data_IF_818199246232
#
_entry.id   IF_818199246232
#
_cell.length_a   1.000
_cell.length_b   1.000
_cell.length_c   1.000
_cell.angle_alpha   90.00
_cell.angle_beta   90.00
_cell.angle_gamma   90.00
#
_symmetry.space_group_name_H-M   'P 1'
#
loop_
_entity.id
_entity.type
_entity.pdbx_description
1 polymer ?
#
# COMPACT_ATOMS: atom_id res chain seq x y z
N UNK A 1 -29.85 -10.24 -27.46
CA UNK A 1 -29.48 -8.83 -27.67
C UNK A 1 -29.18 -7.93 -28.69
N UNK A 2 -28.36 -8.94 -28.98
CA UNK A 2 -27.18 -8.70 -30.51
C UNK A 2 -28.22 -8.41 -31.77
N UNK A 3 -29.23 -8.84 -32.15
CA UNK A 3 -30.61 -9.10 -33.25
C UNK A 3 -30.73 -7.20 -32.48
N UNK A 4 -31.65 -6.90 -31.30
CA UNK A 4 -32.08 -5.72 -31.25
C UNK A 4 -31.40 -4.82 -31.36
N UNK A 5 -29.93 -4.68 -31.71
CA UNK A 5 -28.93 -3.73 -31.86
C UNK A 5 -29.28 -2.70 -32.89
N UNK A 6 -29.03 -3.72 -33.63
CA UNK A 6 -29.17 -3.65 -35.48
C UNK A 6 -30.26 -3.02 -35.78
N UNK A 7 -31.35 -3.44 -35.29
CA UNK A 7 -33.08 -2.52 -35.43
C UNK A 7 -32.90 -1.13 -34.69
N UNK A 8 -32.04 -0.34 -33.91
CA UNK A 8 -31.86 0.75 -32.97
C UNK A 8 -31.17 1.78 -34.30
N UNK A 9 -32.74 2.76 -34.41
CA UNK A 9 -32.65 4.17 -35.01
C UNK A 9 -32.21 5.04 -34.66
N UNK A 10 -31.68 5.00 -32.87
CA UNK A 10 -31.01 6.27 -32.25
C UNK A 10 -30.02 5.50 -31.79
N UNK A 11 -29.35 6.83 -32.37
CA UNK A 11 -27.68 6.73 -32.11
C UNK A 11 -27.22 6.54 -30.64
N UNK A 12 -28.04 6.87 -29.03
CA UNK A 12 -27.33 6.80 -28.03
C UNK A 12 -28.37 5.21 -27.48
N UNK A 13 -29.51 5.43 -28.44
CA UNK A 13 -29.64 3.81 -27.72
C UNK A 13 -29.10 2.70 -27.97
N UNK A 14 -28.23 3.15 -29.33
CA UNK A 14 -27.63 1.76 -30.00
C UNK A 14 -25.94 1.56 -29.46
N UNK A 15 -25.99 2.87 -29.11
CA UNK A 15 -24.14 2.75 -28.13
C UNK A 15 -25.09 2.21 -26.78
N UNK A 16 -25.75 2.68 -25.98
CA UNK A 16 -25.78 2.04 -24.67
C UNK A 16 -25.98 0.59 -24.40
N UNK A 17 -26.72 -0.11 -26.11
CA UNK A 17 -26.81 -1.34 -25.75
C UNK A 17 -25.37 -2.07 -26.09
N UNK A 18 -25.16 -1.36 -27.21
CA UNK A 18 -23.59 -1.81 -27.26
C UNK A 18 -22.53 -1.95 -26.20
N UNK A 19 -22.84 -1.14 -25.29
CA UNK A 19 -21.89 -1.30 -24.08
C UNK A 19 -22.26 -1.76 -23.22
N UNK A 20 -23.48 -2.29 -22.90
CA UNK A 20 -24.35 -3.35 -22.11
C UNK A 20 -24.31 -4.86 -22.86
N UNK A 21 -24.28 -5.16 -24.28
CA UNK A 21 -23.47 -6.55 -24.57
C UNK A 21 -21.76 -6.15 -24.16
N UNK A 22 -21.29 -5.15 -24.51
CA UNK A 22 -20.20 -5.71 -23.66
C UNK A 22 -19.68 -5.96 -22.43
N UNK A 23 -20.84 -5.77 -21.71
CA UNK A 23 -20.42 -5.72 -20.07
C UNK A 23 -21.38 -7.66 -19.84
N UNK A 24 -21.95 -7.90 -20.47
CA UNK A 24 -22.36 -9.46 -20.87
C UNK A 24 -21.94 -10.53 -21.26
N UNK A 25 -20.65 -10.12 -22.24
CA UNK A 25 -19.87 -10.98 -22.80
C UNK A 25 -18.49 -11.02 -22.16
N UNK A 26 -18.48 -9.90 -21.39
CA UNK A 26 -17.23 -9.92 -19.96
C UNK A 26 -17.90 -11.00 -19.17
N UNK A 27 -19.09 -10.70 -18.16
CA UNK A 27 -19.47 -11.68 -17.48
C UNK A 27 -19.31 -13.17 -17.52
N UNK A 28 -19.90 -13.31 -19.26
CA UNK A 28 -19.94 -14.44 -20.05
C UNK A 28 -18.54 -15.54 -20.44
N UNK A 29 -17.29 -14.62 -20.13
CA UNK A 29 -16.53 -15.60 -19.71
C UNK A 29 -15.55 -15.45 -20.97
N UNK A 30 -16.18 -14.30 -22.36
CA UNK A 30 -15.85 -14.15 -23.73
C UNK A 30 -15.04 -12.80 -23.28
N UNK A 31 -14.13 -12.60 -23.08
CA UNK A 31 -13.03 -11.13 -23.29
C UNK A 31 -13.20 -11.16 -24.85
N UNK A 32 -12.75 -11.52 -25.77
CA UNK A 32 -12.99 -10.99 -27.28
C UNK A 32 -13.72 -10.51 -27.75
N UNK A 33 -15.29 -10.98 -27.56
CA UNK A 33 -16.88 -10.16 -27.91
C UNK A 33 -16.32 -8.89 -27.57
N UNK A 34 -16.36 -9.14 -25.56
CA UNK A 34 -15.97 -7.96 -25.09
C UNK A 34 -15.43 -7.01 -25.53
N UNK A 35 -13.95 -7.42 -26.06
CA UNK A 35 -13.49 -6.01 -26.34
C UNK A 35 -13.82 -5.41 -27.47
N UNK A 36 -14.74 -6.27 -28.23
CA UNK A 36 -14.80 -5.94 -29.95
C UNK A 36 -15.87 -4.69 -29.19
N UNK A 37 -17.02 -4.95 -28.75
CA UNK A 37 -17.94 -4.60 -28.25
C UNK A 37 -17.48 -3.05 -28.25
N UNK A 38 -16.89 -3.06 -26.89
CA UNK A 38 -16.45 -1.64 -26.27
C UNK A 38 -15.36 -0.93 -27.58
N UNK A 39 -14.87 -1.44 -28.34
CA UNK A 39 -14.28 -0.76 -29.07
C UNK A 39 -15.40 -0.26 -30.54
N UNK A 40 -16.19 -0.72 -30.14
CA UNK A 40 -17.64 -0.23 -31.47
C UNK A 40 -17.91 0.67 -30.39
N UNK A 41 -18.21 0.52 -29.39
CA UNK A 41 -18.83 1.72 -28.78
C UNK A 41 -18.23 2.76 -28.38
N UNK A 42 -16.67 2.76 -28.21
CA UNK A 42 -15.91 4.02 -28.06
C UNK A 42 -15.92 4.49 -30.00
N UNK A 43 -15.36 3.76 -31.33
CA UNK A 43 -15.98 3.96 -32.24
C UNK A 43 -17.40 5.11 -32.59
N UNK A 44 -17.97 4.35 -31.99
CA UNK A 44 -19.60 5.83 -32.16
C UNK A 44 -19.50 7.19 -31.43
N UNK A 45 -18.20 7.35 -30.46
CA UNK A 45 -18.05 8.56 -29.93
C UNK A 45 -19.10 8.76 -29.37
N UNK A 46 -19.06 8.64 -28.04
CA UNK A 46 -20.16 8.36 -26.67
C UNK A 46 -19.92 9.19 -25.93
N UNK A 47 -20.79 9.75 -24.87
CA UNK A 47 -21.00 10.93 -23.79
C UNK A 47 -19.42 10.27 -23.19
N UNK A 48 -18.47 11.39 -22.44
CA UNK A 48 -17.64 11.02 -21.45
C UNK A 48 -17.25 10.16 -20.61
N UNK A 49 -18.08 9.74 -19.97
CA UNK A 49 -17.83 8.99 -18.98
C UNK A 49 -18.38 7.40 -19.85
N UNK A 50 -18.93 7.32 -20.40
CA UNK A 50 -19.35 6.17 -21.46
C UNK A 50 -17.90 5.79 -21.91
N UNK A 51 -17.69 6.79 -22.84
CA UNK A 51 -15.97 6.94 -23.35
C UNK A 51 -14.66 6.07 -22.91
N UNK A 52 -14.98 6.83 -21.64
CA UNK A 52 -14.05 6.65 -20.82
C UNK A 52 -14.14 4.79 -20.00
N UNK A 53 -14.83 4.49 -19.45
CA UNK A 53 -15.11 3.41 -19.00
C UNK A 53 -15.19 2.08 -20.29
N UNK A 54 -15.39 2.43 -21.62
CA UNK A 54 -14.96 1.73 -22.59
C UNK A 54 -14.22 1.19 -22.92
N UNK A 55 -12.88 2.31 -22.62
CA UNK A 55 -11.77 2.47 -22.70
C UNK A 55 -11.15 1.39 -21.39
N UNK A 56 -11.08 1.55 -20.74
CA UNK A 56 -11.04 1.27 -19.12
C UNK A 56 -11.22 -0.43 -19.00
N UNK A 57 -12.35 -0.74 -19.73
CA UNK A 57 -13.17 -1.84 -19.66
C UNK A 57 -12.55 -2.52 -21.09
N UNK A 58 -12.39 -2.21 -21.94
CA UNK A 58 -11.30 -2.58 -22.93
C UNK A 58 -10.22 -2.97 -22.64
N UNK A 59 -9.23 -2.60 -21.80
CA UNK A 59 -8.22 -2.77 -21.69
C UNK A 59 -8.31 -4.29 -20.22
N UNK A 60 -9.60 -3.93 -19.50
CA UNK A 60 -9.53 -4.78 -18.35
C UNK A 60 -10.07 -6.35 -18.69
N UNK A 61 -10.52 -6.29 -20.53
CA UNK A 61 -10.64 -7.60 -21.19
C UNK A 61 -9.63 -7.47 -22.15
N UNK A 62 -8.39 -7.07 -22.03
CA UNK A 62 -7.23 -7.17 -23.14
C UNK A 62 -6.92 -8.93 -23.35
N UNK A 63 -6.74 -9.18 -24.24
CA UNK A 63 -6.46 -10.93 -24.57
C UNK A 63 -4.69 -10.57 -25.07
N UNK A 64 -3.70 -10.85 -25.01
CA UNK A 64 -2.42 -11.25 -25.79
C UNK A 64 -2.75 -12.02 -26.84
N UNK A 65 -2.28 -11.41 -28.14
CA UNK A 65 -2.23 -12.08 -29.40
C UNK A 65 -3.42 -11.95 -30.31
N UNK A 66 -4.85 -11.51 -29.51
CA UNK A 66 -5.82 -11.69 -30.00
C UNK A 66 -5.99 -9.83 -30.43
N UNK A 67 -5.71 -9.06 -29.69
CA UNK A 67 -6.04 -7.72 -29.46
C UNK A 67 -4.44 -7.00 -29.62
N UNK A 68 -4.75 -5.86 -30.14
CA UNK A 68 -3.45 -4.85 -30.32
C UNK A 68 -3.06 -4.21 -29.37
N UNK A 69 -1.56 -5.14 -28.36
CA UNK A 69 -1.71 -4.34 -26.83
C UNK A 69 -0.77 -2.77 -27.27
N UNK A 70 -0.51 -2.34 -28.29
CA UNK A 70 0.19 -1.20 -28.15
C UNK A 70 -0.90 -0.09 -28.76
N UNK A 71 -2.02 -0.38 -29.50
CA UNK A 71 -3.27 0.11 -29.38
C UNK A 71 -3.96 0.66 -28.40
N UNK A 72 -4.17 -0.29 -27.44
CA UNK A 72 -4.47 -0.28 -26.13
C UNK A 72 -3.56 0.73 -25.27
N UNK A 73 -2.31 0.90 -25.45
CA UNK A 73 -1.51 1.26 -24.44
C UNK A 73 -1.71 2.65 -24.63
N UNK A 74 -1.49 2.89 -25.99
CA UNK A 74 -1.24 4.24 -26.49
C UNK A 74 -2.60 4.69 -26.28
N UNK A 75 -3.76 4.41 -26.32
CA UNK A 75 -5.05 5.16 -25.93
C UNK A 75 -5.47 5.27 -24.78
N UNK A 76 -4.95 4.72 -23.67
CA UNK A 76 -4.45 4.66 -22.29
C UNK A 76 -3.82 6.04 -21.91
N UNK A 77 -2.05 5.78 -22.43
CA UNK A 77 -1.72 7.14 -22.30
C UNK A 77 -1.84 8.52 -22.82
N UNK A 78 -2.85 8.32 -24.01
CA UNK A 78 -3.68 9.64 -24.19
C UNK A 78 -4.26 10.14 -23.18
N UNK A 79 -5.08 9.11 -22.87
CA UNK A 79 -6.21 9.52 -21.72
C UNK A 79 -5.40 10.45 -20.14
N UNK A 80 -4.08 9.70 -19.76
CA UNK A 80 -3.34 9.99 -18.64
C UNK A 80 -2.66 11.82 -19.25
N UNK A 81 -2.98 11.85 -20.34
CA UNK A 81 -2.59 13.66 -20.89
C UNK A 81 -3.98 14.41 -21.21
N UNK A 82 -4.50 13.81 -20.60
CA UNK A 82 -6.29 14.73 -20.63
C UNK A 82 -6.22 15.56 -19.68
N UNK A 83 -6.94 16.34 -19.23
CA UNK A 83 -6.71 17.24 -17.93
C UNK A 83 -8.32 16.87 -17.41
N UNK A 84 -8.78 16.19 -17.97
CA UNK A 84 -10.13 15.60 -18.03
C UNK A 84 -10.16 14.67 -16.39
N UNK A 85 -9.22 14.00 -17.03
CA UNK A 85 -8.76 12.78 -16.45
C UNK A 85 -8.13 12.41 -15.53
N UNK A 86 -7.84 14.03 -14.75
CA UNK A 86 -6.75 14.47 -13.33
C UNK A 86 -7.87 13.36 -12.18
N UNK A 87 -9.01 13.27 -12.08
CA UNK A 87 -9.03 12.26 -11.00
C UNK A 87 -9.06 11.04 -11.26
N UNK A 88 -9.32 10.78 -12.70
CA UNK A 88 -8.93 8.98 -12.61
C UNK A 88 -7.61 8.68 -13.21
N UNK A 89 -6.55 9.13 -13.33
CA UNK A 89 -5.69 8.57 -13.34
C UNK A 89 -5.16 7.18 -12.74
N UNK A 90 -5.36 6.88 -11.68
CA UNK A 90 -5.21 5.72 -10.90
C UNK A 90 -5.73 4.60 -11.30
N UNK A 91 -7.13 4.63 -12.18
CA UNK A 91 -8.31 3.95 -12.82
C UNK A 91 -7.38 3.60 -14.41
N UNK A 92 -6.43 4.28 -14.71
CA UNK A 92 -5.91 4.35 -15.94
C UNK A 92 -4.55 3.95 -16.35
N UNK A 93 -4.07 4.37 -14.67
CA UNK A 93 -2.70 3.39 -14.31
C UNK A 93 -3.14 1.64 -14.25
N UNK A 94 -3.82 1.53 -13.30
CA UNK A 94 -4.43 -0.06 -13.24
C UNK A 94 -4.55 -0.34 -14.69
N UNK A 95 -5.68 -0.08 -15.51
CA UNK A 95 -5.89 -0.54 -16.75
C UNK A 95 -4.62 -1.13 -17.35
N UNK A 96 -3.54 0.10 -17.38
CA UNK A 96 -2.60 0.13 -18.32
C UNK A 96 -1.54 -1.30 -17.37
N UNK A 97 -1.20 -1.41 -16.32
CA UNK A 97 -1.00 -2.58 -15.36
C UNK A 97 -1.67 -3.63 -15.99
N UNK A 98 -2.85 -3.75 -15.96
CA UNK A 98 -3.38 -5.37 -16.66
C UNK A 98 -3.17 -5.69 -17.87
N UNK A 99 -3.07 -4.85 -19.02
CA UNK A 99 -2.57 -4.70 -20.35
C UNK A 99 -1.31 -5.08 -20.25
N UNK A 100 -0.18 -4.78 -19.81
CA UNK A 100 1.51 -5.25 -19.70
C UNK A 100 1.04 -6.36 -19.17
N UNK A 101 0.78 -6.75 -17.83
CA UNK A 101 0.75 -7.55 -17.17
C UNK A 101 0.14 -9.00 -18.09
N UNK A 102 -0.99 -9.00 -19.20
CA UNK A 102 -1.29 -9.85 -19.51
C UNK A 102 -0.45 -10.08 -21.58
N UNK A 103 0.10 -8.97 -21.56
CA UNK A 103 1.26 -8.66 -22.43
C UNK A 103 2.39 -9.28 -22.07
N UNK A 104 2.32 -10.25 -21.05
CA UNK A 104 3.78 -10.57 -20.27
C UNK A 104 5.09 -9.81 -19.98
N UNK A 105 4.57 -8.74 -19.69
CA UNK A 105 5.71 -7.60 -19.05
C UNK A 105 5.34 -7.49 -17.47
N UNK A 106 5.87 -8.51 -16.72
CA UNK A 106 5.09 -7.84 -15.56
C UNK A 106 6.17 -6.80 -14.81
N UNK A 107 7.01 -6.42 -14.98
CA UNK A 107 7.81 -5.39 -14.39
C UNK A 107 7.34 -4.24 -14.68
N UNK A 108 6.82 -3.97 -15.90
CA UNK A 108 5.87 -2.86 -16.38
C UNK A 108 4.64 -2.97 -15.77
N UNK A 109 4.22 -4.16 -15.86
CA UNK A 109 2.46 -3.89 -14.91
C UNK A 109 2.69 -3.46 -13.83
N UNK A 110 3.99 -3.93 -12.47
CA UNK A 110 4.56 -3.48 -11.31
C UNK A 110 4.52 -1.88 -11.14
N UNK A 111 5.24 -1.17 -12.62
CA UNK A 111 5.59 -0.16 -11.78
C UNK A 111 4.01 0.84 -12.15
N UNK A 112 3.16 0.20 -13.35
CA UNK A 112 2.10 0.97 -13.55
C UNK A 112 1.27 1.23 -12.25
N UNK A 113 0.69 -0.37 -11.55
CA UNK A 113 0.10 -0.46 -10.61
C UNK A 113 0.90 0.51 -9.49
N UNK A 114 1.84 0.30 -9.21
CA UNK A 114 2.79 1.20 -8.26
C UNK A 114 2.27 3.22 -8.65
N UNK A 115 2.41 3.80 -9.61
CA UNK A 115 1.91 4.69 -10.01
C UNK A 115 0.12 4.49 -10.19
N UNK A 116 -0.75 3.76 -10.06
CA UNK A 116 -2.18 3.42 -9.96
C UNK A 116 -2.33 3.95 -7.95
N UNK A 117 -1.58 3.13 -7.12
CA UNK A 117 -1.53 3.55 -6.30
C UNK A 117 -1.00 5.02 -5.31
N UNK A 118 -0.13 5.73 -6.23
CA UNK A 118 0.30 6.76 -5.83
C UNK A 118 -0.10 7.86 -6.50
N UNK A 119 -1.36 8.06 -7.65
CA UNK A 119 -1.78 8.45 -8.18
C UNK A 119 -3.55 8.65 -7.93
N UNK A 120 -3.61 7.86 -6.70
CA UNK A 120 -5.10 8.19 -6.63
C UNK A 120 -5.77 8.78 -5.48
N UNK A 121 -6.81 9.61 -6.17
CA UNK A 121 -7.55 10.40 -5.07
C UNK A 121 -9.02 10.51 -4.13
N UNK A 122 -8.52 9.82 -3.14
CA UNK A 122 -9.39 9.63 -2.74
C UNK A 122 -10.39 8.13 -2.39
N UNK A 123 -9.96 7.26 -3.52
CA UNK A 123 -11.09 6.43 -4.64
C UNK A 123 -10.37 5.32 -3.54
N UNK A 124 -10.51 4.56 -2.41
CA UNK A 124 -10.25 4.14 -1.46
C UNK A 124 -9.87 2.51 -1.92
N UNK A 125 -11.79 2.41 -2.60
CA UNK A 125 -11.72 0.90 -3.31
C UNK A 125 -10.45 0.87 -4.73
N UNK A 126 -10.22 1.73 -5.59
CA UNK A 126 -9.26 1.32 -6.13
C UNK A 126 -7.71 1.68 -5.62
N UNK A 127 -7.67 2.16 -4.55
CA UNK A 127 -5.98 2.02 -3.57
C UNK A 127 -5.87 0.32 -3.24
N UNK A 128 -7.16 0.22 -2.61
CA UNK A 128 -6.99 -1.30 -2.15
C UNK A 128 -6.52 -2.47 -3.32
N UNK A 129 -7.07 -1.87 -3.94
CA UNK A 129 -7.48 -3.20 -5.45
C UNK A 129 -5.90 -3.10 -5.96
N UNK A 130 -5.42 -1.74 -6.35
CA UNK A 130 -3.62 -1.39 -6.87
C UNK A 130 -2.95 -2.51 -5.63
N UNK A 131 -3.27 -1.98 -4.20
CA UNK A 131 -1.98 -2.41 -3.01
C UNK A 131 -2.06 -3.97 -3.29
N UNK A 132 -3.61 -4.98 -3.17
CA UNK A 132 -3.35 -5.94 -3.08
C UNK A 132 -2.59 -6.76 -4.20
N UNK A 133 -3.01 -6.18 -5.75
CA UNK A 133 -2.40 -6.76 -6.66
C UNK A 133 -0.89 -6.55 -6.87
N UNK A 134 -0.56 -5.55 -6.34
CA UNK A 134 1.06 -5.13 -6.60
C UNK A 134 1.43 -6.62 -5.28
N UNK A 135 1.23 -6.59 -4.15
CA UNK A 135 1.08 -7.79 -3.04
C UNK A 135 1.45 -8.60 -3.19
N UNK A 136 0.07 -9.23 -4.40
CA UNK A 136 0.12 -10.57 -5.35
C UNK A 136 1.49 -10.77 -5.90
N UNK A 137 2.15 -10.14 -6.95
CA UNK A 137 3.20 -10.15 -8.01
C UNK A 137 4.19 -10.62 -6.76
N UNK A 138 4.24 -9.61 -5.79
CA UNK A 138 5.53 -9.88 -4.53
C UNK A 138 5.34 -11.12 -4.13
N UNK A 139 3.88 -11.32 -3.23
CA UNK A 139 3.76 -12.60 -3.11
C UNK A 139 3.92 -14.18 -4.18
N UNK A 140 3.92 -14.00 -5.56
CA UNK A 140 4.26 -14.92 -6.28
C UNK A 140 5.75 -14.54 -6.99
N UNK A 141 6.18 -13.57 -6.84
CA UNK A 141 8.03 -13.87 -7.02
C UNK A 141 8.80 -14.10 -5.64
N UNK A 142 7.78 -14.61 -4.41
CA UNK A 142 8.44 -15.27 -3.06
C UNK A 142 9.22 -13.69 -2.49
N UNK A 143 9.05 -12.34 -2.95
CA UNK A 143 9.70 -11.47 -2.37
C UNK A 143 8.55 -10.90 -1.07
N UNK A 144 8.47 -11.90 -0.19
CA UNK A 144 7.31 -11.79 1.10
C UNK A 144 7.34 -10.42 1.73
N UNK A 145 8.82 -10.01 2.17
CA UNK A 145 8.75 -8.37 3.02
C UNK A 145 8.00 -7.48 1.50
N UNK A 146 8.27 -7.67 0.57
CA UNK A 146 7.84 -6.07 -0.38
C UNK A 146 5.71 -6.68 -0.36
N UNK A 147 5.62 -8.21 -0.40
CA UNK A 147 4.38 -8.35 -0.60
C UNK A 147 3.69 -7.60 0.57
N UNK A 148 3.97 -8.11 2.36
CA UNK A 148 3.54 -7.80 3.60
C UNK A 148 3.18 -6.26 2.76
N UNK A 149 4.14 -5.37 2.78
CA UNK A 149 4.28 -4.20 3.11
C UNK A 149 3.04 -3.53 1.92
N UNK A 150 2.64 -4.01 1.00
CA UNK A 150 1.52 -3.69 0.44
C UNK A 150 0.21 -4.40 0.50
N UNK A 151 0.22 -5.47 1.25
CA UNK A 151 -1.04 -6.08 2.19
C UNK A 151 -1.46 -5.35 3.52
N UNK A 152 -0.60 -5.16 4.05
CA UNK A 152 -0.53 -3.93 4.87
C UNK A 152 -1.30 -2.65 4.69
N UNK A 153 -0.31 -2.21 3.27
CA UNK A 153 -0.95 -0.90 2.85
C UNK A 153 -2.56 -1.27 2.16
N UNK A 154 -3.22 -2.04 1.57
CA UNK A 154 -4.53 -2.07 1.32
C UNK A 154 -5.08 -2.60 2.71
N UNK A 155 -5.07 -3.24 3.80
CA UNK A 155 -5.56 -3.65 4.83
C UNK A 155 -5.94 -2.29 5.64
N UNK A 156 -5.16 -1.23 4.99
CA UNK A 156 -5.37 0.24 5.82
C UNK A 156 -6.72 0.87 5.42
N UNK A 157 -7.25 0.26 3.62
CA UNK A 157 -8.56 0.99 3.34
C UNK A 157 -9.29 0.16 3.05
N UNK A 158 -9.02 -0.60 2.95
CA UNK A 158 -10.18 -2.23 2.77
C UNK A 158 -11.32 -2.56 4.14
N UNK A 159 -12.26 -2.66 3.14
CA UNK A 159 -13.35 -2.67 4.03
C UNK A 159 -13.90 -4.39 4.04
N UNK A 160 -14.71 -4.70 5.10
CA UNK A 160 -15.66 -5.73 5.62
C UNK A 160 -16.51 -7.01 4.38
N UNK A 161 -16.71 -5.50 3.39
CA UNK A 161 -17.36 -5.92 1.79
C UNK A 161 -16.91 -6.02 0.94
N UNK A 162 -15.29 -6.19 1.09
CA UNK A 162 -14.46 -6.87 0.12
C UNK A 162 -14.51 -8.30 -0.03
N UNK A 163 -14.52 -8.44 -1.80
CA UNK A 163 -14.75 -9.42 -2.07
C UNK A 163 -13.74 -10.84 -1.37
N UNK A 164 -13.20 -11.58 -0.79
CA UNK A 164 -12.67 -12.60 -0.26
C UNK A 164 -11.47 -11.73 0.89
N UNK A 165 -12.69 -10.96 1.33
CA UNK A 165 -12.04 -10.21 2.84
C UNK A 165 -11.14 -10.88 4.24
N UNK A 166 -11.84 -11.90 4.29
CA UNK A 166 -11.53 -13.05 5.59
C UNK A 166 -10.51 -13.58 5.27
N UNK A 167 -9.79 -14.26 3.42
CA UNK A 167 -9.06 -14.69 3.03
C UNK A 167 -7.54 -13.90 2.65
N UNK A 168 -8.53 -12.58 2.38
CA UNK A 168 -6.87 -11.99 2.41
C UNK A 168 -6.59 -11.67 3.94
N UNK A 169 -7.29 -10.90 4.80
CA UNK A 169 -6.70 -10.42 6.18
C UNK A 169 -5.97 -11.97 6.97
N UNK A 170 -6.42 -13.35 6.61
CA UNK A 170 -6.00 -14.07 7.24
C UNK A 170 -4.11 -14.41 6.49
N UNK A 171 -4.21 -14.38 4.76
CA UNK A 171 -3.00 -14.86 4.02
C UNK A 171 -2.38 -13.20 4.62
N UNK A 172 -2.77 -12.15 4.78
CA UNK A 172 -1.66 -10.86 4.98
C UNK A 172 -1.38 -11.10 6.69
N UNK A 173 -1.77 -11.62 7.50
CA UNK A 173 -1.58 -12.34 8.87
C UNK A 173 -0.59 -12.97 8.70
N UNK A 174 -0.19 -14.09 8.38
CA UNK A 174 0.53 -15.25 8.00
C UNK A 174 1.29 -14.78 7.66
N UNK A 175 1.54 -13.98 6.37
CA UNK A 175 3.03 -13.59 5.34
C UNK A 175 3.12 -11.79 7.01
N UNK A 176 2.67 -11.54 7.69
CA UNK A 176 3.39 -9.96 8.46
C UNK A 176 4.13 -11.39 9.62
N UNK A 177 3.51 -12.18 10.10
CA UNK A 177 4.11 -12.83 11.05
C UNK A 177 5.33 -13.89 10.69
N UNK A 178 5.65 -13.52 9.12
CA UNK A 178 6.56 -14.78 8.65
C UNK A 178 7.76 -13.51 8.89
N UNK A 179 7.43 -12.25 7.89
CA UNK A 179 8.92 -10.92 7.90
C UNK A 179 9.19 -10.73 9.52
N UNK A 180 7.84 -10.49 10.33
CA UNK A 180 8.54 -10.47 11.76
C UNK A 180 9.75 -11.25 12.33
N UNK A 181 9.45 -11.96 12.02
CA UNK A 181 10.59 -13.67 12.39
C UNK A 181 12.13 -13.18 11.61
N UNK A 182 11.44 -13.26 9.81
CA UNK A 182 12.53 -13.10 9.57
C UNK A 182 13.71 -11.70 9.73
N UNK A 183 12.81 -10.61 10.15
CA UNK A 183 13.42 -9.79 10.73
C UNK A 183 14.25 -9.67 11.87
N UNK A 184 13.17 -10.15 12.72
CA UNK A 184 14.53 -10.44 13.92
C UNK A 184 15.78 -11.48 14.07
N UNK A 185 15.80 -12.23 13.10
CA UNK A 185 16.68 -13.09 12.45
C UNK A 185 17.76 -11.71 11.92
N UNK A 186 17.34 -11.40 11.01
CA UNK A 186 18.38 -10.24 10.59
C UNK A 186 18.71 -9.39 11.43
N UNK A 187 17.75 -9.25 12.60
CA UNK A 187 17.90 -7.84 13.32
C UNK A 187 19.04 -8.35 14.24
N UNK A 188 18.95 -9.66 14.67
CA UNK A 188 19.99 -10.18 15.43
C UNK A 188 21.31 -10.69 15.31
N UNK A 189 21.42 -11.42 13.89
CA UNK A 189 22.54 -11.47 12.96
C UNK A 189 23.70 -10.11 12.41
N UNK A 190 22.58 -9.19 12.79
CA UNK A 190 23.34 -7.81 12.37
C UNK A 190 24.00 -7.35 13.32
N UNK A 191 23.17 -7.77 14.63
CA UNK A 191 23.54 -7.21 15.95
C UNK A 191 25.21 -7.99 16.28
N UNK A 192 24.76 -9.58 16.05
CA UNK A 192 25.96 -9.62 16.73
C UNK A 192 26.84 -9.75 15.78
N UNK A 193 27.33 -9.50 14.60
CA UNK A 193 28.09 -9.23 13.82
C UNK A 193 28.31 -7.81 14.15
N UNK A 194 27.75 -6.91 14.83
CA UNK A 194 28.38 -5.47 15.20
C UNK A 194 29.41 -5.58 16.54
N UNK A 195 28.70 -6.42 17.25
CA UNK A 195 29.25 -6.99 18.39
C UNK A 195 30.92 -7.39 18.55
N UNK A 196 31.06 -8.53 16.82
CA UNK A 196 32.05 -8.68 16.65
C UNK A 196 33.56 -8.17 16.09
N UNK A 197 33.02 -7.02 16.03
CA UNK A 197 33.86 -6.39 15.13
C UNK A 197 34.73 -5.50 15.99
N UNK A 198 35.84 -4.62 15.55
CA UNK A 198 36.66 -3.64 16.31
C UNK A 198 35.54 -3.06 16.90
N UNK A 199 35.78 -1.80 18.06
CA UNK A 199 35.38 -0.45 18.06
C UNK A 199 35.07 0.32 17.30
N UNK A 200 36.34 0.42 16.68
CA UNK A 200 36.61 1.68 15.82
C UNK A 200 35.86 1.26 14.44
N UNK A 201 35.78 0.10 13.90
CA UNK A 201 35.06 -0.20 12.69
C UNK A 201 33.45 -0.47 13.05
N UNK A 202 33.05 -0.35 14.08
CA UNK A 202 31.80 -0.62 14.90
C UNK A 202 31.34 0.58 14.48
N UNK A 203 32.02 1.51 15.09
CA UNK A 203 31.53 3.07 15.65
C UNK A 203 31.59 3.69 13.93
N UNK A 204 32.31 3.04 13.07
CA UNK A 204 32.16 4.08 11.71
C UNK A 204 31.73 3.77 11.06
N UNK A 205 30.66 2.14 11.26
CA UNK A 205 29.73 1.53 10.73
C UNK A 205 28.30 2.82 11.36
N UNK A 206 28.06 2.19 12.74
CA UNK A 206 26.92 3.31 13.00
C UNK A 206 27.25 4.33 12.64
N UNK A 207 28.12 5.44 12.47
CA UNK A 207 28.17 7.13 11.69
C UNK A 207 27.75 6.77 10.10
N UNK A 208 28.15 5.91 9.51
CA UNK A 208 27.60 5.26 8.28
C UNK A 208 25.88 5.98 8.34
N UNK A 209 25.66 4.43 9.38
CA UNK A 209 23.94 4.56 9.31
C UNK A 209 23.17 5.57 9.64
N UNK A 210 23.23 6.58 10.27
CA UNK A 210 23.23 7.70 11.06
C UNK A 210 23.58 8.73 9.87
N UNK A 211 24.48 8.75 9.27
CA UNK A 211 24.44 9.88 7.86
C UNK A 211 23.53 9.44 7.11
N UNK A 212 23.49 7.85 6.68
CA UNK A 212 22.22 7.34 5.85
C UNK A 212 20.87 8.30 6.21
N UNK A 213 20.67 7.70 7.54
CA UNK A 213 19.33 8.43 8.18
C UNK A 213 19.22 9.79 7.79
N UNK A 214 20.21 10.70 8.39
CA UNK A 214 20.22 11.87 8.52
C UNK A 214 19.85 12.30 7.17
N UNK A 215 20.56 11.79 5.96
CA UNK A 215 20.48 12.54 4.38
C UNK A 215 18.98 12.28 3.93
N UNK A 216 18.53 10.68 4.29
CA UNK A 216 17.37 10.42 3.56
C UNK A 216 16.29 11.24 4.62
N UNK A 217 16.16 11.77 5.84
CA UNK A 217 15.24 12.98 6.44
C UNK A 217 15.29 14.22 5.55
N UNK A 218 16.53 14.45 5.14
CA UNK A 218 16.71 15.84 4.61
C UNK A 218 16.48 15.77 3.18
N UNK A 219 16.76 14.39 2.66
CA UNK A 219 15.83 14.34 1.32
C UNK A 219 14.50 14.29 1.02
N UNK A 220 13.52 13.68 2.26
CA UNK A 220 12.15 13.71 2.49
C UNK A 220 11.69 14.65 2.79
N UNK A 221 12.41 16.14 3.31
CA UNK A 221 11.97 17.15 3.74
C UNK A 221 12.10 17.86 2.66
N UNK A 222 12.79 17.89 2.07
CA UNK A 222 13.12 18.60 0.74
C UNK A 222 11.87 18.62 -0.02
N UNK A 223 11.47 17.22 -0.63
CA UNK A 223 10.85 16.50 -1.47
C UNK A 223 9.45 16.88 -1.24
N UNK A 224 9.32 17.28 0.38
CA UNK A 224 8.15 17.74 1.11
C UNK A 224 7.76 19.31 0.82
N UNK A 225 8.90 20.16 1.22
CA UNK A 225 9.10 21.34 0.68
C UNK A 225 8.89 21.63 -0.91
N UNK A 226 9.49 20.94 -1.79
CA UNK A 226 8.76 21.22 -3.20
C UNK A 226 7.96 20.91 -3.56
N UNK A 227 7.04 19.40 -2.85
CA UNK A 227 5.52 19.41 -3.35
C UNK A 227 5.11 20.39 -3.09
N UNK A 228 5.58 21.05 -1.35
CA UNK A 228 4.06 21.84 -1.05
C UNK A 228 4.35 23.60 -2.00
N UNK A 229 5.84 23.61 -2.50
CA UNK A 229 5.84 24.32 -3.32
C UNK A 229 5.27 24.79 -4.59
N UNK A 230 5.40 23.46 -5.25
CA UNK A 230 4.58 23.17 -6.09
C UNK A 230 2.67 23.50 -5.95
N UNK A 231 2.46 23.07 -5.42
CA UNK A 231 1.27 22.90 -4.47
C UNK A 231 0.31 24.41 -4.68
N UNK A 232 1.87 25.55 -3.73
CA UNK A 232 1.67 26.73 -3.48
C UNK A 232 1.58 27.46 -4.99
N UNK A 233 2.83 27.20 -6.06
CA UNK A 233 2.51 27.47 -6.96
C UNK A 233 1.52 27.95 -8.46
N UNK A 234 1.17 26.31 -7.96
CA UNK A 234 0.15 26.06 -8.73
C UNK A 234 -1.65 26.97 -7.85
N UNK A 235 -1.52 27.29 -6.81
CA UNK A 235 -2.49 27.82 -6.66
C UNK A 235 -2.26 29.82 -6.43
N UNK A 236 -0.97 30.18 -6.81
CA UNK A 236 -0.83 31.54 -7.15
C UNK A 236 -1.22 31.65 -9.01
N UNK A 237 -0.77 30.94 -9.35
CA UNK A 237 -1.50 30.68 -10.98
C UNK A 237 -3.02 30.67 -10.86
N UNK A 238 -3.20 29.92 -10.15
CA UNK A 238 -5.01 29.95 -10.24
C UNK A 238 -5.57 31.05 -9.35
N UNK A 239 -4.52 32.01 -8.22
CA UNK A 239 -4.92 32.97 -7.96
C UNK A 239 -4.59 34.11 -8.80
N UNK A 240 -4.15 34.04 -9.93
CA UNK A 240 -3.90 35.33 -10.79
C UNK A 240 -4.70 35.57 -12.24
N UNK A 241 -5.22 34.05 -12.53
CA UNK A 241 -6.30 33.81 -13.26
C UNK A 241 -7.55 34.34 -12.65
N UNK A 242 -7.50 34.31 -11.46
CA UNK A 242 -8.69 35.01 -10.40
C UNK A 242 -8.75 36.50 -10.87
N UNK A 243 -7.64 36.98 -10.15
CA UNK A 243 -7.30 38.10 -9.97
C UNK A 243 -7.80 39.25 -11.44
N UNK A 244 -7.82 38.56 -12.67
CA UNK A 244 -8.11 39.02 -14.03
C UNK A 244 -9.33 39.08 -13.64
N UNK A 245 -10.46 38.65 -13.08
CA UNK A 245 -11.99 38.51 -12.75
C UNK A 245 -12.17 39.17 -12.13
N UNK A 246 -11.55 40.38 -10.89
CA UNK A 246 -11.62 41.80 -9.82
C UNK A 246 -11.78 42.92 -9.99
N UNK A 247 -12.58 43.11 -11.03
CA UNK A 247 -12.55 44.19 -11.56
C UNK A 247 -13.97 44.80 -11.31
N UNK A 248 -15.03 44.05 -11.20
CA UNK A 248 -16.05 44.59 -10.49
C UNK A 248 -16.99 44.01 -9.22
N UNK A 249 -16.26 44.48 -8.63
CA UNK A 249 -17.90 44.77 -7.54
C UNK A 249 -17.70 45.55 -5.94
N UNK A 250 -16.94 46.73 -5.94
CA UNK A 250 -17.09 47.18 -4.45
C UNK A 250 -18.46 47.83 -3.54
N UNK A 251 -18.74 46.67 -3.24
CA UNK A 251 -20.00 46.92 -2.14
C UNK A 251 -20.86 46.08 -1.91
N UNK A 252 -19.99 45.74 -0.58
CA UNK A 252 -20.82 44.84 0.64
C UNK A 252 -19.17 44.49 1.30
N UNK A 253 -19.28 45.75 2.24
CA UNK A 253 -18.60 45.94 3.14
C UNK A 253 -19.63 45.96 4.50
N UNK A 254 -19.87 44.61 5.62
CA UNK A 254 -20.68 44.48 6.42
C UNK A 254 -21.65 43.17 6.44
N UNK A 255 -21.27 42.47 5.75
CA UNK A 255 -21.98 41.24 6.14
C UNK A 255 -21.32 40.13 6.94
N UNK A 256 -21.80 39.39 7.94
CA UNK A 256 -21.04 38.16 8.45
C UNK A 256 -20.24 37.64 7.77
N UNK A 257 -19.20 36.86 8.76
CA UNK A 257 -17.73 36.40 7.92
C UNK A 257 -18.23 35.52 7.05
N UNK A 258 -18.95 34.64 7.20
CA UNK A 258 -19.30 33.43 6.70
C UNK A 258 -20.12 33.72 4.92
N UNK A 259 -20.39 34.78 4.84
CA UNK A 259 -20.94 35.28 3.56
C UNK A 259 -19.71 36.04 2.69
N UNK A 260 -18.61 36.44 3.19
CA UNK A 260 -17.60 36.55 2.45
C UNK A 260 -16.76 35.42 1.24
N UNK A 261 -17.44 35.41 0.21
CA UNK A 261 -16.44 33.97 -0.58
C UNK A 261 -15.01 34.49 -0.62
N UNK A 262 -14.23 35.45 -0.41
CA UNK A 262 -12.91 35.66 -0.18
C UNK A 262 -12.38 34.97 0.98
N UNK A 263 -13.27 35.38 2.00
CA UNK A 263 -12.52 35.16 3.51
C UNK A 263 -13.06 33.35 3.80
N UNK A 264 -14.08 32.97 2.84
CA UNK A 264 -14.21 31.55 3.02
C UNK A 264 -12.92 30.77 1.52
N UNK A 265 -12.50 31.32 0.79
CA UNK A 265 -11.38 30.86 -0.22
C UNK A 265 -10.44 30.78 0.43
N UNK A 266 -9.84 31.78 1.56
CA UNK A 266 -9.04 31.84 2.35
C UNK A 266 -8.42 31.29 3.63
N UNK A 267 -9.93 30.87 4.25
CA UNK A 267 -10.43 30.37 5.46
C UNK A 267 -10.45 28.79 5.00
N UNK A 268 -11.06 28.12 3.71
CA UNK A 268 -11.04 26.79 4.03
C UNK A 268 -9.86 25.73 3.82
N UNK A 269 -8.62 26.30 2.98
CA UNK A 269 -6.98 26.03 2.89
C UNK A 269 -6.27 25.87 3.82
N UNK A 270 -6.82 27.06 4.86
CA UNK A 270 -5.76 27.24 6.21
C UNK A 270 -6.23 25.93 6.78
N UNK A 271 -7.41 25.88 7.05
CA UNK A 271 -8.40 24.92 8.02
C UNK A 271 -7.82 23.22 7.67
N UNK A 272 -7.69 23.07 6.04
CA UNK A 272 -7.07 21.79 5.75
C UNK A 272 -5.62 21.71 5.82
N UNK A 273 -5.23 23.23 5.89
CA UNK A 273 -3.67 22.73 6.07
C UNK A 273 -3.24 22.82 7.89
N UNK A 274 -4.19 23.44 8.70
CA UNK A 274 -3.69 23.02 10.21
C UNK A 274 -4.39 21.45 10.46
N UNK A 275 -5.48 20.89 9.86
CA UNK A 275 -6.19 19.90 10.13
C UNK A 275 -6.46 18.95 9.10
N UNK A 276 -6.00 18.90 7.96
CA UNK A 276 -6.05 18.41 6.83
C UNK A 276 -7.71 18.05 6.46
N UNK A 277 -7.95 16.79 5.93
CA UNK A 277 -9.68 16.81 5.48
C UNK A 277 -10.22 15.71 6.07
N UNK A 278 -11.22 16.92 7.26
CA UNK A 278 -12.23 15.83 8.09
C UNK A 278 -13.40 16.19 7.93
N UNK A 279 -13.68 14.99 7.92
CA UNK A 279 -15.34 14.57 8.13
C UNK A 279 -16.53 15.65 9.41
N UNK A 280 -17.26 15.94 8.76
CA UNK A 280 -18.27 16.92 9.61
C UNK A 280 -18.93 16.00 10.83
N UNK A 281 -18.31 15.93 11.69
CA UNK A 281 -19.07 15.37 13.10
C UNK A 281 -18.46 15.86 13.85
N UNK A 282 -18.98 15.33 15.44
CA UNK A 282 -18.88 15.41 16.61
C UNK A 282 -16.94 15.36 17.32
N UNK A 283 -16.80 16.17 18.01
CA UNK A 283 -15.21 16.28 18.10
C UNK A 283 -14.03 16.02 17.29
N UNK A 284 -14.43 16.56 16.21
CA UNK A 284 -13.42 16.70 14.89
C UNK A 284 -11.78 16.80 14.68
N UNK A 285 -12.16 17.74 16.00
CA UNK A 285 -10.17 17.86 16.80
C UNK A 285 -9.62 17.22 16.51
N UNK A 286 -10.00 15.68 17.24
CA UNK A 286 -9.11 14.49 17.74
C UNK A 286 -8.47 13.92 16.87
N UNK A 287 -7.07 13.64 16.02
CA UNK A 287 -7.02 12.82 15.45
C UNK A 287 -6.56 11.46 15.47
N UNK A 288 -6.86 11.11 16.77
CA UNK A 288 -6.84 9.25 17.33
C UNK A 288 -7.98 9.53 18.26
N UNK A 289 -9.04 8.71 17.51
CA UNK A 289 -10.59 7.83 18.24
C UNK A 289 -10.73 6.95 18.85
N UNK A 290 -9.19 6.05 18.40
CA UNK A 290 -9.29 4.54 18.80
C UNK A 290 -8.70 4.97 20.77
N UNK A 291 -9.33 5.79 21.36
CA UNK A 291 -9.20 5.02 22.60
C UNK A 291 -10.32 3.96 23.09
N UNK A 292 -10.18 3.06 23.25
CA UNK A 292 -11.22 1.71 23.52
C UNK A 292 -12.61 2.47 24.62
N UNK A 293 -13.73 2.51 23.87
CA UNK A 293 -14.66 2.82 24.78
C UNK A 293 -14.66 1.51 25.46
N UNK A 294 -14.29 1.63 26.30
CA UNK A 294 -14.61 0.66 27.47
C UNK A 294 -15.93 1.21 28.41
N UNK A 295 -17.47 0.98 28.23
CA UNK A 295 -18.03 1.14 28.42
C UNK A 295 -18.32 0.80 30.32
N UNK A 296 -17.64 1.28 30.95
CA UNK A 296 -17.40 1.13 32.16
C UNK A 296 -18.42 1.28 33.17
N UNK A 297 -19.54 0.94 33.75
CA UNK A 297 -20.67 1.60 34.69
C UNK A 297 -19.85 2.94 35.87
N UNK A 298 -20.80 3.33 36.22
CA UNK A 298 -20.21 3.95 37.13
C UNK A 298 -20.55 3.26 38.38
N UNK A 299 -19.18 3.32 39.06
CA UNK A 299 -18.74 2.63 40.32
C UNK A 299 -17.83 3.81 41.17
N UNK A 300 -18.53 4.81 41.99
CA UNK A 300 -17.82 5.92 42.59
C UNK A 300 -17.06 5.00 43.74
N UNK A 301 -15.75 5.30 43.99
CA UNK A 301 -15.12 4.93 44.66
C UNK A 301 -13.74 5.21 45.25
N UNK A 302 -13.44 6.18 45.92
CA UNK A 302 -12.60 6.46 46.85
C UNK A 302 -11.11 6.05 46.18
N UNK A 303 -9.82 6.65 46.06
CA UNK A 303 -8.58 5.63 46.51
C UNK A 303 -7.73 6.87 46.54
N UNK A 304 -7.36 6.66 48.17
CA UNK A 304 -6.43 7.15 48.85
C UNK A 304 -4.52 7.45 47.78
N UNK A 305 -4.37 8.73 47.97
CA UNK A 305 -3.17 9.21 47.45
C UNK A 305 -1.76 8.03 48.08
N UNK A 306 -1.78 7.11 47.53
CA UNK A 306 -0.05 6.63 47.76
C UNK A 306 0.44 6.33 46.79
N UNK A 307 1.65 7.06 45.57
CA UNK A 307 2.47 6.27 45.01
C UNK A 307 3.76 7.48 44.81
N UNK A 308 4.24 7.15 45.64
CA UNK A 308 5.78 7.22 46.20
C UNK A 308 6.43 5.82 45.10
N UNK A 309 6.67 5.87 43.95
CA UNK A 309 7.02 4.86 43.47
C UNK A 309 8.06 5.37 41.96
N UNK A 310 9.26 6.50 42.19
CA UNK A 310 10.37 6.31 41.42
C UNK A 310 9.99 6.53 39.39
N UNK A 311 9.99 7.57 39.23
CA UNK A 311 10.17 8.26 38.01
C UNK A 311 11.66 7.90 37.50
N UNK A 312 12.43 6.90 37.16
CA UNK A 312 13.55 7.13 36.29
C UNK A 312 13.16 7.39 34.97
N UNK A 313 12.99 8.54 34.82
CA UNK A 313 12.92 8.74 33.16
C UNK A 313 13.95 8.24 32.14
N UNK A 314 13.45 6.97 31.48
CA UNK A 314 13.95 7.18 30.49
C UNK A 314 14.28 7.91 29.62
N UNK A 315 15.90 8.25 29.32
CA UNK A 315 16.14 9.29 28.32
C UNK A 315 15.48 8.60 26.88
N UNK A 316 14.31 8.96 26.75
CA UNK A 316 14.87 8.61 24.76
C UNK A 316 15.75 8.99 23.97
N UNK A 317 16.62 8.09 23.58
CA UNK A 317 17.74 8.30 22.61
C UNK A 317 16.97 8.23 21.16
N UNK A 318 17.81 9.43 20.45
CA UNK A 318 17.75 9.74 19.34
C UNK A 318 18.30 8.42 18.33
N UNK A 319 17.40 7.98 17.53
CA UNK A 319 18.16 7.00 16.51
C UNK A 319 19.78 7.67 15.62
N UNK A 320 19.51 8.90 16.18
CA UNK A 320 20.88 9.65 15.09
C UNK A 320 21.71 10.01 15.95
N UNK A 321 21.65 9.25 17.26
CA UNK A 321 22.71 9.08 18.26
C UNK A 321 23.22 7.86 18.47
N UNK A 322 24.92 7.79 18.33
CA UNK A 322 25.61 6.65 18.74
C UNK A 322 24.82 5.40 20.01
N UNK A 323 24.85 6.02 20.91
CA UNK A 323 24.36 5.62 21.93
C UNK A 323 23.13 4.63 22.09
N UNK A 324 22.38 5.09 21.24
CA UNK A 324 20.68 4.43 20.54
C UNK A 324 21.55 3.17 20.09
N UNK A 325 22.48 2.66 19.14
CA UNK A 325 22.77 1.76 18.81
C UNK A 325 23.59 0.81 18.98
N UNK A 326 24.11 1.75 20.54
CA UNK A 326 25.17 0.49 21.05
C UNK A 326 24.40 0.13 22.16
N UNK A 327 22.90 -0.13 22.04
CA UNK A 327 21.93 -0.33 23.31
C UNK A 327 22.01 -1.68 23.23
N UNK A 328 22.05 -2.30 22.35
CA UNK A 328 21.01 -3.87 21.93
C UNK A 328 22.23 -4.52 21.37
N UNK A 329 23.52 -4.37 21.60
CA UNK A 329 24.43 -5.27 20.81
C UNK A 329 24.82 -5.73 21.93
N UNK A 330 24.69 -7.15 21.46
CA UNK A 330 25.39 -8.09 22.61
C UNK A 330 26.31 -8.25 22.44
N UNK A 331 26.86 -7.39 23.53
CA UNK A 331 28.72 -7.18 24.07
C UNK A 331 29.47 -8.44 24.78
N UNK A 332 28.19 -9.24 25.54
CA UNK A 332 28.82 -10.05 26.69
C UNK A 332 28.10 -11.38 26.26
N UNK A 333 28.30 -12.73 26.79
CA UNK A 333 27.89 -14.29 26.88
C UNK A 333 26.30 -14.20 26.65
N UNK A 334 26.03 -13.79 27.54
CA UNK A 334 24.74 -13.88 28.28
C UNK A 334 23.99 -13.17 27.19
N UNK A 335 24.61 -12.24 27.00
CA UNK A 335 23.26 -11.29 25.73
C UNK A 335 23.24 -12.15 24.33
N UNK A 336 24.62 -12.81 23.98
CA UNK A 336 25.04 -13.51 22.51
C UNK A 336 23.59 -14.95 22.65
N UNK A 337 23.80 -15.28 24.10
CA UNK A 337 22.81 -16.50 24.45
C UNK A 337 21.26 -16.20 23.70
N UNK A 338 20.92 -15.17 24.13
CA UNK A 338 19.74 -14.64 24.43
C UNK A 338 19.50 -13.93 22.79
N UNK A 339 20.20 -13.22 21.98
CA UNK A 339 20.25 -13.53 20.80
C UNK A 339 20.12 -14.95 19.88
N UNK A 340 20.96 -15.67 20.16
CA UNK A 340 20.80 -17.11 19.87
C UNK A 340 19.19 -17.85 19.87
N UNK A 341 18.71 -17.67 21.20
CA UNK A 341 17.61 -18.23 21.53
C UNK A 341 16.53 -17.58 20.29
N UNK A 342 16.10 -16.20 20.23
CA UNK A 342 15.66 -15.09 19.44
C UNK A 342 15.81 -15.84 18.03
N UNK A 343 16.86 -15.79 17.34
CA UNK A 343 17.41 -16.53 16.19
C UNK A 343 16.81 -18.10 15.69
N UNK A 344 16.85 -18.96 17.09
CA UNK A 344 16.41 -20.19 16.79
C UNK A 344 14.70 -19.85 17.10
N UNK A 345 14.17 -19.89 17.38
CA UNK A 345 12.59 -18.96 17.63
C UNK A 345 12.36 -18.68 16.49
N UNK A 346 12.73 -17.49 15.60
CA UNK A 346 12.84 -16.89 14.45
C UNK A 346 12.77 -17.52 13.47
N UNK A 347 13.72 -19.09 12.93
CA UNK A 347 14.23 -19.74 12.02
C UNK A 347 12.84 -21.00 12.31
N UNK A 348 12.85 -21.58 13.46
CA UNK A 348 11.85 -22.25 13.43
C UNK A 348 10.57 -21.92 13.02
N UNK A 349 9.33 -20.56 13.61
CA UNK A 349 8.82 -20.06 13.55
C UNK A 349 8.26 -19.97 11.74
N UNK A 350 9.90 -19.02 11.13
CA UNK A 350 9.34 -18.96 9.70
C UNK A 350 9.18 -20.12 9.10
N UNK A 351 10.24 -21.03 9.02
CA UNK A 351 9.91 -22.42 8.63
C UNK A 351 8.82 -23.15 8.53
N UNK A 352 8.08 -22.71 9.92
CA UNK A 352 6.38 -23.72 10.09
C UNK A 352 5.61 -22.98 9.54
N UNK A 353 5.26 -21.11 9.08
CA UNK A 353 5.07 -20.48 8.76
C UNK A 353 5.10 -21.11 6.57
N UNK A 354 6.60 -20.79 6.59
CA UNK A 354 6.37 -21.29 5.08
C UNK A 354 6.13 -23.05 4.56
N UNK A 355 5.97 -23.90 5.65
CA UNK A 355 5.19 -24.84 5.27
C UNK A 355 4.04 -25.03 5.38
N UNK A 356 3.40 -24.32 6.48
CA UNK A 356 1.86 -24.37 7.00
C UNK A 356 1.01 -23.63 6.23
N UNK A 357 1.41 -22.69 6.18
CA UNK A 357 0.56 -21.59 6.05
C UNK A 357 0.41 -21.01 4.70
N UNK A 358 1.97 -20.33 4.24
CA UNK A 358 2.16 -20.21 2.60
C UNK A 358 2.66 -21.83 1.79
N UNK A 359 2.83 -22.44 1.87
CA UNK A 359 2.95 -23.82 1.31
C UNK A 359 3.45 -23.60 0.39
N UNK A 360 5.11 -22.71 0.94
CA UNK A 360 6.20 -22.90 0.27
C UNK A 360 7.70 -23.84 0.88
N UNK A 361 7.40 -24.86 0.59
CA UNK A 361 8.38 -25.78 1.03
C UNK A 361 9.42 -25.75 0.73
N UNK A 362 10.06 -25.16 -0.67
CA UNK A 362 11.67 -24.80 -0.58
C UNK A 362 11.98 -23.93 0.50
N UNK A 363 11.38 -23.11 0.57
CA UNK A 363 11.56 -22.03 1.93
C UNK A 363 11.54 -22.66 3.47
N UNK A 364 10.62 -23.46 3.63
CA UNK A 364 10.24 -24.09 5.11
C UNK A 364 11.74 -25.11 4.82
N UNK A 365 12.28 -25.94 3.76
CA UNK A 365 13.55 -26.71 4.12
C UNK A 365 14.67 -25.65 4.41
N UNK A 366 14.62 -25.09 3.61
CA UNK A 366 16.26 -23.96 3.98
C UNK A 366 16.37 -23.41 5.37
N UNK A 367 14.95 -22.69 6.09
CA UNK A 367 14.93 -22.13 7.23
C UNK A 367 15.57 -23.14 8.33
N UNK A 368 14.28 -24.70 8.03
CA UNK A 368 14.74 -25.77 9.00
C UNK A 368 16.04 -26.30 9.18
N UNK A 369 16.85 -26.37 7.63
CA UNK A 369 18.34 -26.75 7.91
C UNK A 369 19.15 -25.24 8.09
N UNK A 370 18.63 -24.31 8.23
CA UNK A 370 20.00 -23.47 8.53
C UNK A 370 19.68 -23.36 10.20
N UNK A 371 18.84 -23.18 10.46
CA UNK A 371 18.10 -23.72 12.38
C UNK A 371 19.35 -24.93 12.61
N UNK A 372 19.06 -26.12 12.44
CA UNK A 372 19.58 -27.39 12.66
C UNK A 372 21.31 -27.11 12.50
N UNK A 373 21.66 -26.95 11.62
CA UNK A 373 23.03 -26.30 10.74
C UNK A 373 23.83 -25.45 12.28
N UNK A 374 22.88 -24.14 12.12
CA UNK A 374 24.01 -22.82 13.36
C UNK A 374 23.87 -23.49 14.63
N UNK A 375 22.26 -24.22 15.37
CA UNK A 375 22.07 -24.08 16.43
C UNK A 375 21.86 -25.96 16.49
N UNK A 376 23.02 -27.03 16.71
CA UNK A 376 22.85 -28.48 17.13
C UNK A 376 22.36 -28.41 18.50
N UNK A 377 21.08 -29.48 18.30
CA UNK A 377 20.26 -29.63 19.99
C UNK A 377 19.46 -28.62 20.74
N UNK A 378 19.36 -27.41 19.54
CA UNK A 378 18.08 -26.46 20.13
C UNK A 378 16.89 -26.93 20.61
N UNK A 379 15.56 -26.67 21.93
CA UNK A 379 14.90 -26.90 21.91
C UNK A 379 13.68 -27.39 20.62
N UNK A 380 14.03 -26.71 19.58
CA UNK A 380 13.15 -27.49 18.57
C UNK A 380 13.56 -28.14 17.79
N UNK A 381 14.88 -28.83 17.86
CA UNK A 381 15.51 -29.84 16.81
C UNK A 381 14.62 -30.79 16.34
N UNK A 382 14.02 -31.69 17.74
CA UNK A 382 13.30 -32.80 17.41
C UNK A 382 12.00 -32.89 16.04
N UNK A 383 11.18 -31.49 17.04
CA UNK A 383 10.39 -30.76 15.86
C UNK A 383 10.78 -30.43 14.19
N UNK A 384 11.70 -30.24 14.32
CA UNK A 384 12.22 -29.55 12.90
C UNK A 384 13.01 -30.58 12.28
N UNK A 385 13.71 -31.59 12.96
CA UNK A 385 13.62 -33.02 12.11
C UNK A 385 12.91 -33.76 11.91
N UNK A 386 11.50 -33.70 12.41
CA UNK A 386 9.85 -34.03 11.99
C UNK A 386 9.44 -33.34 10.56
N UNK A 387 9.74 -32.40 10.82
CA UNK A 387 9.00 -31.16 9.60
C UNK A 387 9.84 -31.49 8.52
N UNK A 388 11.27 -32.02 8.62
CA UNK A 388 11.87 -32.32 7.24
C UNK A 388 11.54 -33.16 6.76
N UNK A 389 11.99 -34.44 7.69
CA UNK A 389 11.42 -35.59 6.85
C UNK A 389 10.13 -35.70 6.46
N UNK A 390 8.80 -34.82 6.87
CA UNK A 390 7.52 -34.63 6.46
C UNK A 390 7.54 -34.11 4.92
N UNK A 391 8.82 -32.89 5.01
CA UNK A 391 9.02 -32.17 3.60
C UNK A 391 9.61 -33.33 2.55
N UNK A 392 10.52 -34.09 2.95
CA UNK A 392 11.17 -35.24 2.20
C UNK A 392 9.83 -36.36 1.88
N UNK A 393 9.07 -36.70 2.57
CA UNK A 393 8.22 -37.53 2.36
C UNK A 393 6.90 -36.70 1.26
N UNK A 394 6.40 -36.06 1.33
CA UNK A 394 5.67 -35.25 0.20
C UNK A 394 6.35 -34.85 -1.23
N UNK A 395 7.87 -34.53 -1.07
CA UNK A 395 8.43 -34.31 -2.25
C UNK A 395 8.51 -35.89 -3.00
N UNK A 396 8.44 -36.73 -2.81
CA UNK A 396 8.32 -38.34 -3.08
C UNK A 396 7.55 -38.58 -3.75
N UNK A 397 6.12 -38.14 -2.86
CA UNK A 397 5.20 -38.04 -3.56
C UNK A 397 4.65 -37.13 -4.74
N UNK A 398 5.25 -36.28 -5.19
CA UNK A 398 5.07 -35.90 -5.93
C UNK A 398 5.93 -35.71 -7.26
#
# INVERSE_FOLDING_TARGET
MTRAVDEVRKKDQKVRWSYILAQLHQEAGDPEKASEYYRNVIKMNPPYEMSFNARINRASVFIAGSDNAKEIKDELRKMLKDEKNSDFRDQIYYALGNVYQRDGDAQEALNHYKLSSIYNIGNTQQKTTSCLTIANIYYEWQEYEQADLYYDSAMVYMTQEYPDYSQIVLKSNSLSNLVENLQIVQLEDSLQMLANMSESERNAMIDSLIAQIVRAEAQARQQEMEGMRDQQFNRMALNESQRTGFSNNQEAIGQWYFYNQAAKGFGQPEFRMKWGNRKLEDYWRRSNKNSMTFETEEAEGEVSDTSSVIEEATKILSNKSREFYMTDIPFTDSMVDLSNERIVEGLYNAGTIYKNELHDYPNAELKYRELIDRFPGNQFALSTYYNLYRLYEEEKDM
#
